data_IF_390057420416
#
_entry.id   IF_390057420416
#
_cell.length_a   1.000
_cell.length_b   1.000
_cell.length_c   1.000
_cell.angle_alpha   90.00
_cell.angle_beta   90.00
_cell.angle_gamma   90.00
#
_symmetry.space_group_name_H-M   'P 1'
#
loop_
_entity.id
_entity.type
_entity.pdbx_description
1 polymer ?
#
# COMPACT_ATOMS: atom_id res chain seq x y z
N UNK A 1 -1.73 1.47 36.93
CA UNK A 1 -2.35 -0.36 36.27
C UNK A 1 -0.92 0.32 34.69
N UNK A 2 -1.48 0.95 33.91
CA UNK A 2 -0.54 1.34 32.63
C UNK A 2 0.60 1.59 32.92
N UNK A 3 1.19 2.73 33.93
CA UNK A 3 2.36 3.31 33.95
C UNK A 3 3.61 2.00 34.21
N UNK A 4 2.90 0.96 35.00
CA UNK A 4 3.63 -0.34 35.24
C UNK A 4 4.08 -1.39 34.01
N UNK A 5 2.81 -1.43 33.39
CA UNK A 5 2.96 -2.23 31.99
C UNK A 5 3.86 -1.45 30.97
N UNK A 6 3.96 -0.46 30.97
CA UNK A 6 4.72 0.38 30.00
C UNK A 6 6.10 0.13 30.44
N UNK A 7 6.15 0.64 31.91
CA UNK A 7 7.98 0.42 32.26
C UNK A 7 8.24 -0.93 31.91
N UNK A 8 7.53 -2.16 32.57
CA UNK A 8 7.88 -3.33 32.18
C UNK A 8 7.96 -3.83 30.73
N UNK A 9 7.59 -3.44 30.01
CA UNK A 9 8.07 -3.56 28.73
C UNK A 9 9.03 -2.83 27.39
N UNK A 10 9.88 -1.81 28.77
CA UNK A 10 11.27 -1.13 28.40
C UNK A 10 11.92 -1.88 29.07
N UNK A 11 12.12 -2.48 29.83
CA UNK A 11 13.31 -3.67 30.65
C UNK A 11 13.04 -4.66 29.96
N UNK A 12 12.29 -5.23 29.51
CA UNK A 12 12.03 -6.72 28.69
C UNK A 12 12.56 -6.42 27.02
N UNK A 13 12.21 -5.06 26.35
CA UNK A 13 12.31 -5.15 25.29
C UNK A 13 13.70 -5.21 24.71
N UNK A 14 13.91 -6.27 23.60
CA UNK A 14 15.13 -6.52 22.70
C UNK A 14 15.15 -5.06 21.88
N UNK A 15 15.86 -3.92 22.39
CA UNK A 15 16.11 -2.76 21.75
C UNK A 15 16.83 -2.92 20.55
N UNK A 16 17.42 -3.79 19.28
CA UNK A 16 18.12 -3.93 18.80
C UNK A 16 17.27 -4.12 17.24
N UNK A 17 16.31 -4.82 17.18
CA UNK A 17 15.20 -4.99 16.53
C UNK A 17 14.49 -3.40 16.33
N UNK A 18 14.04 -3.06 17.40
CA UNK A 18 13.65 -1.33 17.77
C UNK A 18 14.26 -0.46 17.27
N UNK A 19 15.60 -0.39 17.50
CA UNK A 19 16.82 0.42 16.62
C UNK A 19 16.74 0.60 15.23
N UNK A 20 16.64 -0.80 14.38
CA UNK A 20 16.67 -0.68 12.90
C UNK A 20 15.22 -0.71 12.60
N UNK A 21 14.30 -0.85 13.52
CA UNK A 21 12.95 -0.28 12.85
C UNK A 21 12.63 1.11 12.55
N UNK A 22 13.25 1.53 13.55
CA UNK A 22 13.42 2.78 13.71
C UNK A 22 14.11 3.33 12.39
N UNK A 23 15.52 2.89 12.01
CA UNK A 23 16.26 3.38 11.21
C UNK A 23 15.96 3.52 9.88
N UNK A 24 14.56 2.27 9.61
CA UNK A 24 14.18 1.84 8.31
C UNK A 24 12.48 2.98 7.91
N UNK A 25 11.80 3.13 9.44
CA UNK A 25 11.04 4.40 9.88
C UNK A 25 11.42 5.57 8.92
N UNK A 26 12.70 5.97 9.55
CA UNK A 26 13.51 7.29 9.10
C UNK A 26 13.56 7.15 7.34
N UNK A 27 14.29 5.98 6.96
CA UNK A 27 14.71 5.95 5.66
C UNK A 27 13.34 6.50 4.66
N UNK A 28 12.47 5.35 5.03
CA UNK A 28 10.88 5.82 4.34
C UNK A 28 10.31 6.91 4.29
N UNK A 29 10.37 7.59 5.82
CA UNK A 29 10.06 9.38 5.59
C UNK A 29 10.88 9.92 4.98
N UNK A 30 12.27 9.86 4.88
CA UNK A 30 13.40 10.33 3.87
C UNK A 30 13.21 10.20 2.27
N UNK A 31 12.86 8.64 2.04
CA UNK A 31 12.62 8.41 0.63
C UNK A 31 10.90 9.23 -0.20
N UNK A 32 9.73 9.48 1.48
CA UNK A 32 8.77 9.88 1.17
C UNK A 32 8.70 11.34 0.65
N UNK A 33 9.37 12.30 1.47
CA UNK A 33 9.29 13.46 1.03
C UNK A 33 10.68 14.24 -0.03
N UNK A 34 11.86 12.98 -0.01
CA UNK A 34 12.89 13.35 -1.30
C UNK A 34 12.11 13.45 -2.42
N UNK A 35 10.85 12.89 -2.98
CA UNK A 35 10.52 12.14 -3.88
C UNK A 35 11.10 11.69 -5.28
N UNK A 36 12.25 11.01 -4.90
CA UNK A 36 13.44 10.69 -5.70
C UNK A 36 13.05 9.39 -5.86
N UNK A 37 13.04 8.69 -7.15
CA UNK A 37 12.27 7.33 -7.36
C UNK A 37 13.78 6.69 -6.99
N UNK A 38 14.92 7.13 -7.23
CA UNK A 38 15.99 5.98 -6.52
C UNK A 38 15.97 5.66 -4.68
N UNK A 39 15.84 6.87 -4.03
CA UNK A 39 15.67 6.69 -2.85
C UNK A 39 14.80 5.97 -2.19
N UNK A 40 13.38 5.71 -3.02
CA UNK A 40 12.46 5.19 -3.00
C UNK A 40 12.36 3.61 -3.79
N UNK A 41 13.34 3.11 -4.22
CA UNK A 41 13.68 1.99 -4.21
C UNK A 41 14.28 1.23 -3.72
N UNK A 42 15.45 2.16 -2.93
CA UNK A 42 16.28 1.67 -1.75
C UNK A 42 15.36 1.84 -0.36
N UNK A 43 14.59 2.35 -0.22
CA UNK A 43 13.69 2.08 1.16
C UNK A 43 12.53 1.14 0.58
N UNK A 44 11.98 0.55 -0.91
CA UNK A 44 11.64 -0.44 -0.70
C UNK A 44 12.26 -1.55 -0.78
N UNK A 45 13.63 -1.54 -1.21
CA UNK A 45 14.11 -2.96 -1.20
C UNK A 45 14.66 -3.13 0.52
N UNK A 46 14.61 -1.99 0.97
CA UNK A 46 15.40 -1.89 2.29
C UNK A 46 13.95 -2.55 3.25
N UNK A 47 12.73 -2.32 2.93
CA UNK A 47 11.49 -2.26 3.75
C UNK A 47 11.57 -4.19 3.40
N UNK A 48 11.71 -4.89 1.90
CA UNK A 48 11.37 -6.35 1.73
C UNK A 48 12.10 -6.85 2.29
N UNK A 49 13.70 -6.69 2.40
CA UNK A 49 14.40 -7.09 3.01
C UNK A 49 14.13 -7.66 4.03
N UNK A 50 14.02 -6.23 4.85
CA UNK A 50 14.27 -6.29 6.55
C UNK A 50 12.94 -6.56 7.18
N UNK A 51 11.77 -6.30 6.84
CA UNK A 51 10.34 -6.43 7.01
C UNK A 51 9.75 -8.05 6.27
N UNK A 52 10.13 -8.11 5.09
CA UNK A 52 9.64 -10.17 4.93
C UNK A 52 10.54 -10.66 5.32
N UNK A 53 11.95 -10.82 5.50
CA UNK A 53 12.59 -11.88 5.89
C UNK A 53 13.45 -11.87 6.73
N UNK A 54 13.65 -10.66 7.67
CA UNK A 54 14.73 -10.85 8.43
C UNK A 54 13.95 -10.69 9.83
N UNK A 55 12.95 -9.61 10.48
CA UNK A 55 12.42 -8.98 11.22
C UNK A 55 10.99 -9.90 11.42
N UNK A 56 10.36 -10.22 9.82
CA UNK A 56 8.70 -10.31 9.81
C UNK A 56 7.65 -9.77 10.37
N UNK A 57 7.80 -8.40 10.93
CA UNK A 57 7.29 -7.73 11.74
C UNK A 57 6.36 -6.57 10.28
N UNK A 58 5.23 -7.27 9.82
CA UNK A 58 4.69 -6.71 8.95
C UNK A 58 2.95 -6.54 9.57
N UNK A 59 2.51 -5.56 9.11
CA UNK A 59 1.47 -4.78 9.88
C UNK A 59 0.08 -5.64 8.74
N UNK A 60 -0.72 -6.17 9.55
CA UNK A 60 -1.56 -7.48 9.05
C UNK A 60 -3.34 -7.01 9.88
N UNK A 61 -4.35 -7.68 8.76
CA UNK A 61 -5.49 -7.28 9.40
C UNK A 61 -5.48 -8.00 10.79
N UNK A 62 -4.72 -9.23 10.59
CA UNK A 62 -4.63 -9.87 12.24
C UNK A 62 -4.98 -9.49 13.46
N UNK A 63 -3.67 -8.17 13.20
CA UNK A 63 -3.95 -6.94 13.89
C UNK A 63 -4.64 -6.46 14.53
N UNK A 64 -5.89 -6.21 13.76
CA UNK A 64 -6.87 -5.53 13.58
C UNK A 64 -8.18 -6.18 14.64
N UNK A 65 -8.13 -7.43 13.98
CA UNK A 65 -9.10 -8.76 14.70
C UNK A 65 -8.68 -9.08 15.97
N UNK A 66 -7.15 -8.75 15.87
CA UNK A 66 -7.09 -9.30 17.87
C UNK A 66 -7.27 -8.22 18.46
N UNK A 67 -6.99 -7.21 18.14
CA UNK A 67 -7.63 -5.46 19.00
C UNK A 67 -9.03 -5.71 19.13
N UNK A 68 -9.64 -6.41 18.44
CA UNK A 68 -11.07 -6.53 18.38
C UNK A 68 -10.92 -7.91 19.63
N UNK A 69 -10.69 -8.55 19.37
CA UNK A 69 -11.12 -9.91 20.31
C UNK A 69 -10.47 -9.98 21.55
N UNK A 70 -9.47 -9.37 21.78
CA UNK A 70 -8.41 -9.72 22.68
C UNK A 70 -8.01 -7.91 23.76
N UNK A 71 -8.57 -7.05 23.08
CA UNK A 71 -8.71 -6.14 23.31
C UNK A 71 -7.53 -4.71 23.14
N UNK A 72 -7.38 -3.84 23.12
CA UNK A 72 -5.97 -2.94 22.60
C UNK A 72 -4.71 -3.32 23.45
N UNK A 73 -5.21 -3.98 24.90
CA UNK A 73 -3.60 -4.14 25.34
C UNK A 73 -2.86 -5.46 24.85
N UNK A 74 -3.41 -5.65 24.14
CA UNK A 74 -2.05 -7.02 22.97
C UNK A 74 -1.22 -6.11 22.60
N UNK A 75 -1.22 -4.74 21.85
CA UNK A 75 0.01 -4.14 21.47
C UNK A 75 0.84 -3.59 22.60
N UNK A 76 0.55 -3.71 23.50
CA UNK A 76 1.27 -2.84 24.18
C UNK A 76 2.26 -3.83 24.77
N UNK A 77 2.20 -5.04 24.25
CA UNK A 77 3.73 -6.48 24.61
C UNK A 77 4.25 -6.44 23.77
N UNK A 78 4.61 -5.76 22.27
CA UNK A 78 5.52 -5.57 21.54
C UNK A 78 5.77 -4.02 21.22
N UNK A 79 7.17 -3.71 21.23
CA UNK A 79 7.49 -2.23 21.15
C UNK A 79 7.76 -1.84 19.76
N UNK A 80 7.89 -2.94 19.08
CA UNK A 80 8.05 -2.87 17.68
C UNK A 80 6.93 -2.51 16.76
N UNK A 81 6.28 -3.63 17.18
CA UNK A 81 4.79 -3.50 16.58
C UNK A 81 3.71 -2.13 16.79
N UNK A 82 3.74 -1.73 18.39
CA UNK A 82 3.27 -0.28 18.76
C UNK A 82 4.10 0.97 17.67
N UNK A 83 5.12 0.75 17.67
CA UNK A 83 5.50 1.93 16.40
C UNK A 83 5.54 1.68 15.22
N UNK A 84 5.36 0.43 14.89
CA UNK A 84 4.69 0.50 13.45
C UNK A 84 3.29 0.72 13.09
N UNK A 85 2.60 0.14 14.19
CA UNK A 85 1.18 0.97 14.39
C UNK A 85 0.80 1.93 14.48
N UNK A 86 1.63 3.00 15.49
CA UNK A 86 1.97 4.39 15.54
C UNK A 86 2.19 5.03 14.28
N UNK A 87 3.27 4.63 13.59
CA UNK A 87 3.67 5.34 12.52
C UNK A 87 2.60 5.19 11.45
N UNK A 88 1.94 3.99 11.68
CA UNK A 88 0.71 3.74 10.49
C UNK A 88 -0.12 4.45 10.43
N UNK A 89 -0.95 4.77 11.79
CA UNK A 89 -1.95 5.63 11.87
C UNK A 89 -1.29 7.13 11.51
N UNK A 90 -0.49 7.37 12.13
CA UNK A 90 -0.13 9.08 11.97
C UNK A 90 0.09 9.35 10.78
N UNK A 91 1.25 8.50 10.07
CA UNK A 91 0.94 8.69 8.12
C UNK A 91 -0.19 8.91 7.81
N UNK A 92 -1.30 7.26 8.35
CA UNK A 92 -2.59 7.69 7.35
C UNK A 92 -3.00 8.95 7.24
N UNK A 93 -3.64 9.34 8.86
CA UNK A 93 -4.19 10.44 8.59
C UNK A 93 -3.30 11.50 8.33
N UNK A 94 -2.54 12.15 8.50
CA UNK A 94 -1.16 12.95 7.63
C UNK A 94 -1.53 13.22 6.48
N UNK A 95 -0.84 12.21 5.62
CA UNK A 95 -0.54 11.82 4.27
C UNK A 95 -1.53 10.77 2.99
N UNK A 96 -2.12 10.18 4.20
CA UNK A 96 -2.42 9.30 3.82
C UNK A 96 -2.04 7.75 3.67
N UNK A 97 -2.31 6.61 2.48
CA UNK A 97 -1.72 5.33 2.60
C UNK A 97 -0.49 5.09 2.58
N UNK A 98 0.33 6.03 3.13
CA UNK A 98 1.85 5.91 2.75
C UNK A 98 2.76 4.40 3.27
N UNK A 99 2.12 4.11 4.50
CA UNK A 99 2.77 2.73 4.62
C UNK A 99 2.21 1.30 3.51
N UNK A 100 1.44 1.25 2.84
CA UNK A 100 1.05 0.75 1.78
C UNK A 100 1.76 0.61 0.40
N UNK A 101 2.65 2.34 0.14
CA UNK A 101 3.74 2.82 -0.63
C UNK A 101 4.80 2.09 -0.65
N UNK A 102 5.42 2.46 0.93
CA UNK A 102 7.01 2.10 1.10
C UNK A 102 6.95 1.10 2.39
N UNK A 103 6.16 1.01 3.08
CA UNK A 103 6.51 -0.09 3.91
C UNK A 103 5.39 -1.61 4.43
N UNK A 104 4.88 -1.67 2.98
CA UNK A 104 4.36 -2.64 2.99
C UNK A 104 5.49 -3.77 2.09
N UNK A 105 5.79 -4.96 3.07
CA UNK A 105 6.82 -5.80 1.63
C UNK A 105 6.07 -6.23 0.59
N UNK A 106 4.96 -7.18 1.03
CA UNK A 106 4.01 -7.72 0.09
C UNK A 106 4.05 -6.65 -1.48
N UNK A 107 3.14 -4.85 -0.78
CA UNK A 107 3.50 -4.26 -1.35
C UNK A 107 4.48 -4.10 -2.49
N UNK A 108 6.07 -3.64 -2.04
CA UNK A 108 7.05 -3.61 -2.60
C UNK A 108 7.78 -4.91 -3.75
N UNK A 109 6.88 -6.32 -3.04
CA UNK A 109 7.32 -7.40 -3.88
C UNK A 109 6.29 -7.33 -5.59
N UNK A 110 5.65 -6.80 -5.53
CA UNK A 110 4.42 -6.32 -6.40
C UNK A 110 4.85 -5.49 -7.19
N UNK A 111 5.41 -4.41 -6.81
CA UNK A 111 6.52 -3.61 -7.40
C UNK A 111 7.62 -3.53 -8.04
N UNK A 112 8.39 -5.03 -7.61
CA UNK A 112 9.49 -5.45 -8.51
C UNK A 112 8.80 -6.61 -9.47
N UNK A 113 8.15 -7.73 -9.10
CA UNK A 113 7.07 -8.12 -10.48
C UNK A 113 7.08 -6.92 -11.27
N UNK A 114 6.18 -6.12 -11.04
CA UNK A 114 5.86 -5.17 -12.50
C UNK A 114 6.95 -4.45 -12.76
N UNK A 115 8.25 -4.20 -12.27
CA UNK A 115 9.71 -3.67 -13.07
C UNK A 115 10.17 -5.04 -13.97
N UNK A 116 9.96 -6.00 -13.52
CA UNK A 116 10.58 -7.14 -14.04
C UNK A 116 10.21 -7.63 -15.49
N UNK A 117 8.35 -7.98 -15.43
CA UNK A 117 7.62 -8.32 -16.39
C UNK A 117 7.76 -6.53 -17.63
N UNK A 118 8.13 -7.23 -18.41
CA UNK A 118 7.64 -6.38 -19.59
C UNK A 118 6.39 -5.72 -19.76
N UNK A 119 5.99 -4.83 -19.84
CA UNK A 119 4.95 -3.88 -20.49
C UNK A 119 3.86 -3.93 -21.29
N UNK A 120 4.61 -4.88 -22.50
CA UNK A 120 3.50 -6.14 -23.34
C UNK A 120 2.67 -6.67 -22.79
N UNK A 121 3.15 -7.66 -20.86
CA UNK A 121 2.09 -8.19 -20.46
C UNK A 121 1.03 -7.79 -19.29
N UNK A 122 1.90 -6.67 -19.16
CA UNK A 122 0.50 -5.41 -17.94
C UNK A 122 -0.38 -4.95 -18.92
N UNK A 123 -1.51 -5.08 -18.47
CA UNK A 123 -2.71 -4.65 -18.75
C UNK A 123 -3.53 -3.94 -18.10
N UNK A 124 -4.08 -2.88 -18.14
CA UNK A 124 -5.22 -2.23 -17.11
C UNK A 124 -6.77 -2.68 -17.55
N UNK A 125 -6.95 -3.19 -16.74
CA UNK A 125 -8.38 -3.38 -16.40
C UNK A 125 -9.55 -2.46 -16.94
N UNK A 126 -10.49 -3.16 -17.74
CA UNK A 126 -11.41 -2.13 -18.17
C UNK A 126 -11.87 -1.54 -16.94
N UNK A 127 -12.55 0.07 -17.08
CA UNK A 127 -12.93 0.69 -16.10
C UNK A 127 -13.71 0.44 -15.36
N UNK A 128 -14.97 -0.19 -16.24
CA UNK A 128 -16.25 -0.58 -15.40
C UNK A 128 -15.95 -1.85 -14.84
N UNK A 129 -14.89 -2.76 -15.00
CA UNK A 129 -14.54 -4.08 -13.99
C UNK A 129 -14.31 -3.35 -12.88
N UNK A 130 -12.68 -2.32 -13.11
CA UNK A 130 -11.96 -2.19 -12.01
C UNK A 130 -12.88 -1.63 -11.02
N UNK A 131 -13.94 -0.82 -11.80
CA UNK A 131 -14.95 0.15 -10.43
C UNK A 131 -15.44 -0.74 -9.46
N UNK A 132 -16.00 -1.96 -9.89
CA UNK A 132 -16.46 -3.02 -9.44
C UNK A 132 -15.91 -4.07 -8.39
N UNK A 133 -15.00 -4.27 -8.94
CA UNK A 133 -13.42 -5.07 -8.25
C UNK A 133 -13.05 -4.23 -7.11
N UNK A 134 -13.04 -2.93 -7.12
CA UNK A 134 -12.19 -2.24 -5.91
C UNK A 134 -13.45 -2.90 -4.71
N UNK A 135 -14.53 -2.87 -4.54
CA UNK A 135 -15.47 -3.24 -3.32
C UNK A 135 -15.36 -4.57 -2.48
N UNK A 136 -14.48 -5.29 -3.42
CA UNK A 136 -14.02 -6.36 -3.04
C UNK A 136 -13.45 -6.72 -1.65
N UNK A 137 -12.35 -5.85 -1.60
CA UNK A 137 -11.96 -5.93 -0.62
C UNK A 137 -12.18 -5.24 0.53
N UNK A 138 -13.25 -4.25 0.20
CA UNK A 138 -14.15 -3.92 1.62
C UNK A 138 -15.08 -5.22 1.98
N UNK A 139 -15.65 -5.81 1.29
CA UNK A 139 -16.42 -6.71 1.27
C UNK A 139 -15.75 -8.02 2.02
N UNK A 140 -14.68 -8.37 1.47
CA UNK A 140 -13.47 -9.39 2.93
C UNK A 140 -13.33 -8.70 4.21
N UNK A 141 -13.06 -7.12 3.75
CA UNK A 141 -12.55 -6.52 5.07
C UNK A 141 -13.98 -7.07 6.25
N UNK A 142 -15.14 -6.65 5.63
CA UNK A 142 -17.01 -6.44 6.54
C UNK A 142 -16.46 -8.18 7.03
N UNK A 143 -16.12 -9.15 6.00
CA UNK A 143 -16.45 -10.26 6.02
C UNK A 143 -15.26 -10.88 7.15
N UNK A 144 -14.26 -10.20 7.37
CA UNK A 144 -13.06 -10.50 8.37
C UNK A 144 -13.59 -9.97 9.81
N UNK A 145 -13.95 -8.99 9.92
CA UNK A 145 -14.15 -8.17 10.76
C UNK A 145 -15.71 -8.71 11.53
N UNK A 146 -16.70 -8.88 10.59
CA UNK A 146 -17.85 -9.40 11.33
C UNK A 146 -17.32 -11.30 11.12
N UNK A 147 -16.59 -12.07 11.41
CA UNK A 147 -16.08 -13.32 12.03
C UNK A 147 -15.70 -13.12 12.65
N UNK A 148 -14.82 -12.48 13.20
CA UNK A 148 -13.87 -11.64 14.74
C UNK A 148 -14.84 -11.65 15.19
N UNK A 149 -15.51 -10.83 14.54
CA UNK A 149 -16.88 -10.67 16.17
C UNK A 149 -17.96 -11.74 16.76
N UNK A 150 -17.74 -12.91 15.69
CA UNK A 150 -18.60 -13.93 16.49
C UNK A 150 -17.70 -14.89 17.39
N UNK A 151 -18.26 -15.59 18.27
CA UNK A 151 -17.38 -16.73 19.15
C UNK A 151 -16.42 -17.84 18.44
N UNK A 152 -16.48 -17.98 17.19
CA UNK A 152 -16.13 -19.37 16.24
C UNK A 152 -14.67 -19.39 16.09
N UNK A 153 -14.14 -18.00 16.47
CA UNK A 153 -12.41 -17.88 16.37
C UNK A 153 -11.80 -18.19 14.77
N UNK A 154 -12.75 -18.40 14.10
CA UNK A 154 -12.61 -18.69 12.22
C UNK A 154 -11.56 -18.16 11.99
N UNK A 155 -10.17 -18.20 11.94
CA UNK A 155 -9.01 -17.68 11.44
C UNK A 155 -9.28 -17.22 9.88
N UNK A 156 -9.73 -16.96 9.00
CA UNK A 156 -10.53 -16.79 7.95
C UNK A 156 -9.12 -15.88 7.13
N UNK A 157 -8.53 -14.95 7.70
CA UNK A 157 -7.82 -13.81 7.31
C UNK A 157 -6.85 -14.16 6.67
N UNK A 158 -6.05 -15.82 7.10
CA UNK A 158 -5.08 -16.56 6.47
C UNK A 158 -5.17 -16.69 4.72
N UNK A 159 -6.58 -16.67 4.30
CA UNK A 159 -6.77 -17.23 2.96
C UNK A 159 -6.83 -15.93 2.44
N UNK A 160 -6.71 -14.81 3.08
CA UNK A 160 -6.96 -13.35 2.35
C UNK A 160 -5.95 -12.69 2.28
N UNK A 161 -4.64 -13.00 3.71
CA UNK A 161 -3.63 -12.50 3.42
C UNK A 161 -1.98 -13.78 3.86
N UNK A 162 -1.62 -13.70 2.09
CA UNK A 162 -0.29 -14.49 1.78
C UNK A 162 1.33 -13.79 2.33
N UNK A 163 1.03 -12.78 2.88
CA UNK A 163 2.27 -12.24 3.57
C UNK A 163 2.94 -13.39 4.59
N UNK A 164 2.26 -14.06 5.34
CA UNK A 164 3.18 -15.44 6.07
C UNK A 164 3.20 -16.63 5.05
N UNK A 165 2.44 -17.02 4.16
CA UNK A 165 2.93 -17.70 3.07
C UNK A 165 3.77 -17.54 2.24
N UNK A 166 4.09 -16.03 1.64
CA UNK A 166 5.00 -15.94 1.06
C UNK A 166 6.28 -15.40 1.89
N UNK A 167 6.25 -14.80 2.90
CA UNK A 167 7.58 -14.52 3.57
C UNK A 167 7.87 -15.88 4.90
N UNK A 168 7.43 -16.37 5.13
CA UNK A 168 7.79 -17.92 6.12
C UNK A 168 7.76 -19.14 5.40
N UNK A 169 7.33 -19.09 3.98
CA UNK A 169 7.48 -20.17 3.13
C UNK A 169 6.39 -21.12 3.92
N UNK A 170 4.83 -21.29 3.83
CA UNK A 170 3.87 -21.94 4.43
C UNK A 170 3.99 -22.87 4.03
N UNK A 171 3.89 -24.46 4.94
CA UNK A 171 3.94 -25.70 4.51
C UNK A 171 2.75 -26.28 3.29
N UNK A 172 1.38 -25.44 3.50
CA UNK A 172 0.26 -25.87 3.21
C UNK A 172 0.27 -25.53 1.36
N UNK A 173 -0.11 -26.45 0.42
CA UNK A 173 0.00 -26.29 -1.01
C UNK A 173 -1.05 -25.22 -1.14
N UNK A 174 -2.06 -25.75 -0.97
CA UNK A 174 -3.18 -24.21 -0.81
C UNK A 174 -3.02 -23.03 -0.80
N UNK A 175 -2.17 -22.35 0.15
CA UNK A 175 -2.02 -21.18 0.68
C UNK A 175 -0.82 -20.68 -0.09
N UNK A 176 0.02 -21.70 -0.66
CA UNK A 176 1.15 -21.63 -2.06
C UNK A 176 0.47 -21.27 -3.14
N UNK A 177 -0.58 -22.01 -3.54
CA UNK A 177 -1.15 -21.94 -4.33
C UNK A 177 -1.87 -19.90 -4.63
N UNK A 178 -2.44 -20.07 -3.80
CA UNK A 178 -3.48 -18.92 -3.58
C UNK A 178 -2.84 -17.28 -3.64
N UNK A 179 -1.61 -17.53 -2.95
CA UNK A 179 -0.02 -16.69 -2.72
C UNK A 179 0.21 -16.39 -4.09
N UNK A 180 0.97 -17.77 -4.89
CA UNK A 180 1.53 -17.58 -6.40
C UNK A 180 -0.05 -17.23 -7.64
N UNK A 181 -1.15 -17.30 -6.98
CA UNK A 181 -2.19 -16.49 -8.11
C UNK A 181 -2.15 -15.49 -7.77
N UNK A 182 -2.29 -14.60 -6.52
CA UNK A 182 -2.27 -12.97 -6.44
C UNK A 182 -0.61 -12.85 -7.25
N UNK A 183 0.41 -12.96 -7.03
CA UNK A 183 1.65 -12.76 -7.52
C UNK A 183 1.70 -12.92 -9.30
N UNK A 184 0.98 -14.01 -9.91
CA UNK A 184 0.67 -14.22 -10.99
C UNK A 184 0.00 -12.94 -11.90
N UNK A 185 -1.08 -12.91 -10.90
CA UNK A 185 -2.41 -11.61 -11.45
C UNK A 185 -1.85 -10.54 -11.39
N UNK A 186 -0.71 -9.85 -10.09
CA UNK A 186 -0.04 -8.79 -9.91
C UNK A 186 1.40 -8.57 -11.15
N UNK A 187 1.35 -9.73 -12.16
CA UNK A 187 2.44 -9.77 -13.04
C UNK A 187 1.88 -8.57 -14.05
N UNK A 188 0.59 -9.23 -14.33
CA UNK A 188 -0.97 -9.44 -15.47
C UNK A 188 -1.05 -7.44 -14.89
N UNK A 189 -1.62 -7.23 -13.61
CA UNK A 189 -2.06 -6.28 -13.55
C UNK A 189 -1.39 -5.68 -12.08
N UNK A 190 -0.63 -4.38 -12.74
CA UNK A 190 0.06 -4.23 -11.79
C UNK A 190 -0.60 -3.82 -10.28
N UNK A 191 -0.04 -4.04 -9.01
CA UNK A 191 -0.50 -4.35 -7.99
C UNK A 191 -1.90 -4.69 -7.36
N UNK A 192 -2.17 -6.02 -8.02
CA UNK A 192 -3.35 -6.59 -8.22
C UNK A 192 -4.18 -6.74 -6.95
N UNK A 193 -3.88 -7.35 -5.84
CA UNK A 193 -3.39 -7.85 -4.37
C UNK A 193 -4.25 -6.42 -3.80
N UNK A 194 -3.24 -5.25 -3.39
CA UNK A 194 -3.33 -4.47 -3.14
C UNK A 194 -4.75 -3.69 -3.73
N UNK A 195 -4.85 -3.86 -4.48
CA UNK A 195 -6.14 -3.24 -5.05
C UNK A 195 -7.75 -3.65 -5.01
N UNK A 196 -7.66 -5.00 -5.32
CA UNK A 196 -8.88 -6.11 -4.75
C UNK A 196 -8.69 -6.76 -4.13
N UNK A 197 -8.09 -7.45 -3.27
CA UNK A 197 -8.10 -8.28 -2.64
C UNK A 197 -7.59 -7.97 -0.75
N UNK A 198 -6.76 -7.21 -0.68
CA UNK A 198 -6.18 -6.65 0.53
C UNK A 198 -7.07 -5.86 1.55
N UNK A 199 -7.32 -6.83 2.88
CA UNK A 199 -8.74 -6.18 3.50
C UNK A 199 -7.99 -5.06 4.40
N UNK A 200 -6.67 -5.04 4.70
CA UNK A 200 -5.97 -4.26 5.43
C UNK A 200 -5.66 -3.02 4.64
N UNK A 201 -4.97 -2.93 3.33
CA UNK A 201 -5.35 -1.70 2.48
C UNK A 201 -6.82 -1.28 2.10
N UNK A 202 -7.78 -1.82 2.71
CA UNK A 202 -9.04 -1.54 2.52
C UNK A 202 -9.70 -0.63 3.59
N UNK A 203 -8.95 -1.00 4.86
CA UNK A 203 -9.37 -0.55 6.10
C UNK A 203 -8.17 0.94 6.05
N UNK A 204 -6.93 0.68 6.12
CA UNK A 204 -6.28 2.07 5.34
C UNK A 204 -6.94 2.86 4.51
N UNK A 205 -7.04 2.70 3.60
CA UNK A 205 -8.44 3.20 2.26
C UNK A 205 -9.71 4.03 3.10
N UNK A 206 -10.22 3.47 4.15
CA UNK A 206 -11.51 4.15 4.65
C UNK A 206 -10.61 5.48 5.66
N UNK A 207 -9.72 5.23 6.30
CA UNK A 207 -9.00 5.86 7.46
C UNK A 207 -8.36 7.02 6.61
N UNK A 208 -7.78 6.61 5.00
CA UNK A 208 -7.34 7.76 4.58
C UNK A 208 -8.17 8.95 3.79
N UNK A 209 -9.52 8.94 3.92
CA UNK A 209 -10.24 10.08 3.75
C UNK A 209 -10.27 10.80 5.20
N UNK A 210 -9.92 10.35 5.79
CA UNK A 210 -9.35 11.69 6.95
C UNK A 210 -8.15 12.41 6.96
N UNK A 211 -7.25 12.10 5.71
CA UNK A 211 -5.89 12.56 5.91
C UNK A 211 -5.94 13.78 5.56
N UNK A 212 -5.28 14.72 6.13
CA UNK A 212 -5.16 16.13 6.41
C UNK A 212 -4.11 16.74 5.07
N UNK A 213 -3.24 16.08 4.91
CA UNK A 213 -2.30 16.34 3.68
C UNK A 213 -2.88 15.70 1.90
N UNK A 214 -3.41 16.39 1.49
CA UNK A 214 -4.14 15.79 0.02
C UNK A 214 -3.26 16.15 -1.55
N UNK A 215 -2.78 14.85 -2.39
CA UNK A 215 -2.34 15.45 -3.60
C UNK A 215 -3.77 15.95 -4.08
N UNK A 216 -3.35 16.97 -4.62
CA UNK A 216 -4.62 17.48 -5.34
C UNK A 216 -4.28 17.70 -6.66
N UNK A 217 -4.57 17.50 -8.09
CA UNK A 217 -4.17 17.59 -9.44
C UNK A 217 -4.15 19.27 -9.88
N UNK A 218 -3.42 19.23 -11.48
CA UNK A 218 -3.51 20.94 -11.28
C UNK A 218 -5.27 21.05 -12.30
N UNK A 219 -5.59 21.91 -12.54
CA UNK A 219 -6.74 21.73 -12.89
C UNK A 219 -6.48 21.66 -14.76
N UNK A 220 -5.53 22.51 -15.26
CA UNK A 220 -4.74 22.33 -16.55
C UNK A 220 -4.58 20.62 -16.92
N UNK A 221 -4.80 20.00 -16.53
CA UNK A 221 -4.72 18.24 -16.32
C UNK A 221 -5.81 17.48 -17.31
N UNK A 222 -6.77 18.07 -17.69
CA UNK A 222 -7.86 17.53 -18.05
C UNK A 222 -7.73 16.45 -19.71
N UNK A 223 -7.06 16.90 -20.29
CA UNK A 223 -6.61 16.11 -21.60
C UNK A 223 -5.79 15.03 -21.18
N UNK A 224 -4.96 15.08 -20.36
CA UNK A 224 -3.52 14.25 -20.41
C UNK A 224 -4.11 13.11 -19.47
N UNK A 225 -3.73 12.01 -20.18
CA UNK A 225 -3.96 10.58 -19.68
C UNK A 225 -2.80 9.78 -18.86
N UNK A 226 -1.65 10.65 -18.85
CA UNK A 226 -0.47 9.84 -18.72
C UNK A 226 -0.36 9.62 -16.94
N UNK A 227 -0.81 10.46 -16.26
CA UNK A 227 -0.42 10.37 -14.58
C UNK A 227 -1.98 8.94 -14.51
N UNK A 228 -2.76 8.70 -15.26
CA UNK A 228 -3.65 7.54 -15.12
C UNK A 228 -3.06 5.90 -15.18
N UNK A 229 -2.20 6.10 -16.48
CA UNK A 229 -2.06 5.46 -16.81
C UNK A 229 -0.37 4.99 -15.90
N UNK A 230 0.56 6.06 -15.17
CA UNK A 230 1.21 5.91 -14.78
C UNK A 230 1.11 5.48 -13.04
N UNK A 231 -0.23 5.90 -12.93
CA UNK A 231 -0.63 5.32 -11.48
C UNK A 231 -1.05 3.71 -11.32
N UNK A 232 0.57 2.99 -10.15
CA UNK A 232 -0.10 1.76 -10.06
C UNK A 232 -1.21 1.31 -9.29
N UNK A 233 -2.06 1.87 -8.74
CA UNK A 233 -2.99 1.45 -8.36
C UNK A 233 -4.21 2.19 -8.90
N UNK A 234 -4.24 2.79 -9.90
CA UNK A 234 -5.31 3.10 -10.85
C UNK A 234 -6.33 4.25 -9.61
N UNK A 235 -5.73 4.71 -8.66
CA UNK A 235 -6.15 6.32 -8.26
C UNK A 235 -6.68 7.10 -9.07
N UNK A 236 -6.26 7.45 -10.26
CA UNK A 236 -6.13 8.84 -10.32
C UNK A 236 -7.26 8.88 -11.75
N UNK A 237 -8.10 9.43 -11.86
CA UNK A 237 -9.16 9.77 -12.67
C UNK A 237 -9.70 10.96 -13.14
N UNK A 238 -9.34 11.08 -14.19
CA UNK A 238 -9.74 11.87 -15.06
C UNK A 238 -9.03 13.51 -14.06
N UNK A 239 -10.04 14.78 -13.76
CA UNK A 239 -9.48 15.68 -13.10
C UNK A 239 -9.14 15.10 -11.20
N UNK A 240 -10.16 14.09 -10.73
CA UNK A 240 -9.76 13.71 -9.31
C UNK A 240 -8.89 12.87 -8.90
N UNK A 241 -8.42 12.65 -8.01
CA UNK A 241 -7.40 11.45 -7.09
C UNK A 241 -8.22 10.91 -6.68
N UNK A 242 -8.83 9.41 -6.29
CA UNK A 242 -9.72 8.58 -5.38
C UNK A 242 -8.35 8.16 -4.12
N UNK A 243 -8.67 9.41 -3.19
CA UNK A 243 -7.72 8.92 -2.53
C UNK A 243 -7.76 7.64 -1.50
N UNK A 244 -8.91 7.34 -1.17
CA UNK A 244 -9.15 5.34 -1.24
C UNK A 244 -8.34 4.61 -1.71
N UNK A 245 -8.18 4.68 -2.93
CA UNK A 245 -6.92 3.89 -4.33
C UNK A 245 -5.70 4.54 -3.86
N UNK A 246 -5.44 5.93 -3.54
CA UNK A 246 -4.08 6.59 -3.60
C UNK A 246 -3.29 5.54 -2.49
N UNK A 247 -2.10 4.62 -2.71
CA UNK A 247 -1.04 4.57 -1.72
C UNK A 247 0.10 5.32 -1.52
N UNK A 248 -0.05 6.62 -1.98
CA UNK A 248 0.96 7.38 -1.61
C UNK A 248 2.41 6.93 -2.12
N UNK A 249 2.46 6.40 -3.25
CA UNK A 249 3.69 6.12 -3.54
C UNK A 249 4.44 6.68 -4.84
N UNK A 250 4.04 7.97 -4.29
CA UNK A 250 4.95 9.51 -5.17
C UNK A 250 5.22 8.96 -6.62
N UNK A 251 4.78 8.52 -7.08
CA UNK A 251 5.14 8.11 -8.71
C UNK A 251 4.61 9.16 -9.80
N UNK A 252 3.64 10.27 -9.18
CA UNK A 252 3.07 11.16 -10.02
C UNK A 252 3.62 12.49 -10.10
N UNK A 253 4.33 12.13 -8.42
CA UNK A 253 4.96 13.53 -7.68
C UNK A 253 6.90 13.84 -8.38
N UNK A 254 7.13 12.45 -8.56
CA UNK A 254 8.42 12.30 -8.88
C UNK A 254 8.65 12.03 -10.47
N UNK A 255 7.75 11.85 -11.19
CA UNK A 255 7.93 11.76 -13.11
C UNK A 255 7.17 12.40 -13.53
N UNK A 256 6.01 13.04 -13.05
CA UNK A 256 5.08 14.10 -13.64
C UNK A 256 5.12 15.35 -13.66
N UNK A 257 5.21 15.68 -11.99
CA UNK A 257 5.33 17.07 -11.37
C UNK A 257 6.51 17.62 -11.18
N UNK A 258 6.52 19.03 -11.48
CA UNK A 258 7.90 19.67 -10.91
C UNK A 258 7.75 19.57 -9.27
N UNK A 259 8.46 20.13 -8.69
CA UNK A 259 8.80 20.75 -7.35
C UNK A 259 7.46 21.88 -7.08
N UNK A 260 7.10 22.39 -7.63
CA UNK A 260 6.29 23.73 -7.22
C UNK A 260 4.59 22.80 -7.87
N UNK A 261 4.63 21.99 -7.60
CA UNK A 261 3.58 21.06 -8.44
C UNK A 261 3.05 21.15 -9.52
N UNK A 262 3.28 21.88 -10.37
CA UNK A 262 3.35 22.17 -11.58
C UNK A 262 3.87 21.33 -12.51
N UNK A 263 2.68 20.66 -13.91
CA UNK A 263 3.11 19.47 -14.57
C UNK A 263 4.80 19.69 -15.19
N UNK A 264 5.00 18.87 -15.72
CA UNK A 264 6.73 18.83 -16.40
C UNK A 264 5.85 18.86 -18.14
N UNK A 265 4.76 18.21 -18.18
CA UNK A 265 4.41 18.30 -19.61
C UNK A 265 3.66 20.60 -20.48
N UNK A 266 4.37 20.18 -21.26
CA UNK A 266 3.91 21.63 -21.75
C UNK A 266 2.12 21.11 -22.27
N UNK A 267 1.48 21.83 -22.08
CA UNK A 267 0.12 21.10 -21.86
C UNK A 267 -0.31 21.72 -23.79
N UNK A 268 0.63 22.85 -24.36
CA UNK A 268 -0.13 23.03 -25.20
C UNK A 268 0.59 22.35 -26.31
N UNK A 269 1.83 21.72 -26.01
CA UNK A 269 2.33 20.81 -26.67
C UNK A 269 1.44 19.23 -27.18
N UNK A 270 1.12 18.68 -25.63
CA UNK A 270 0.19 17.55 -25.24
C UNK A 270 -1.01 18.21 -26.23
N UNK A 271 -1.66 18.98 -26.28
CA UNK A 271 -2.94 19.60 -27.01
C UNK A 271 -2.62 19.08 -28.36
N UNK A 272 -1.35 19.77 -28.84
CA UNK A 272 -1.42 19.55 -30.44
C UNK A 272 -1.26 17.97 -30.85
N UNK A 273 -0.28 17.39 -29.97
CA UNK A 273 -0.01 16.29 -30.29
C UNK A 273 -1.48 15.06 -30.14
N UNK A 274 -2.47 15.70 -29.29
CA UNK A 274 -4.21 14.95 -29.30
C UNK A 274 -4.49 15.26 -30.58
N UNK A 275 -4.57 16.49 -31.09
CA UNK A 275 -5.36 17.03 -32.15
C UNK A 275 -4.85 16.29 -33.46
N UNK A 276 -3.26 15.82 -33.81
CA UNK A 276 -2.86 15.39 -34.70
C UNK A 276 -2.72 13.70 -34.70
N UNK A 277 -3.32 13.68 -33.46
CA UNK A 277 -4.17 11.82 -33.64
C UNK A 277 -5.13 11.59 -34.08
N UNK A 278 -6.40 12.65 -33.38
CA UNK A 278 -7.79 12.59 -33.71
C UNK A 278 -7.87 12.82 -35.21
N UNK A 279 -6.61 13.99 -35.71
CA UNK A 279 -6.40 13.61 -37.47
C UNK A 279 -6.47 12.46 -38.33
N UNK A 280 -5.84 12.09 -37.80
CA UNK A 280 -4.83 10.71 -38.25
C UNK A 280 -5.77 9.03 -38.44
N UNK A 281 -6.60 9.36 -37.30
CA UNK A 281 -7.79 8.59 -36.85
C UNK A 281 -9.01 8.66 -37.49
N UNK A 282 -9.00 9.98 -38.42
CA UNK A 282 -10.03 9.73 -38.84
C UNK A 282 -9.80 9.55 -40.78
#
# INVERSE_FOLDING_TARGET
EDETALSQLLLETRWAPVVRLILLLGLVLYAFFSKSGRVGAVALGATFVYLGFIDGGFLSVSHITSGIIVGPGVYLRDMALLIMIAFTVVTTLLWGRVFCGFLCPFGALQDFITRIVPRRFQRALPQRIHDRAIYLKYGILLLIVGLAALPAQIAVYQYFEPFGTVFYLSTSPLLLSIAGGFLVASAVVPRFYCRYACPLGAALGVASLLSFFRIRRVEQCEPCKVCEIACPTGAIRGPEIDFKECVRCNVCETKLLTKAGVCRHDMDEVRSRLVQLETVAR
#
